data_IF_248843108019
#
_entry.id   IF_248843108019
#
_cell.length_a   1.000
_cell.length_b   1.000
_cell.length_c   1.000
_cell.angle_alpha   90.00
_cell.angle_beta   90.00
_cell.angle_gamma   90.00
#
_symmetry.space_group_name_H-M   'P 1'
#
loop_
_entity.id
_entity.type
_entity.pdbx_description
1 polymer ?
#
# COMPACT_ATOMS: atom_id res chain seq x y z
N UNK A 1 24.06 2.33 1.97
CA UNK A 1 23.66 0.70 1.30
C UNK A 1 22.73 0.82 0.44
N UNK A 2 23.43 0.19 -0.92
CA UNK A 2 22.03 -0.46 -2.12
C UNK A 2 21.02 -1.32 -1.42
N UNK A 3 20.03 -1.32 -1.66
CA UNK A 3 18.84 -2.13 -1.38
C UNK A 3 18.69 -2.94 -2.24
N UNK A 4 18.46 -4.65 -2.40
CA UNK A 4 18.34 -5.46 -3.43
C UNK A 4 16.90 -5.04 -4.41
N UNK A 5 16.75 -5.06 -5.58
CA UNK A 5 16.15 -4.77 -6.72
C UNK A 5 15.22 -5.33 -6.11
N UNK A 6 14.07 -4.68 -6.31
CA UNK A 6 12.38 -5.20 -6.17
C UNK A 6 12.26 -5.53 -7.68
N UNK A 7 11.81 -7.07 -7.60
CA UNK A 7 11.51 -8.14 -8.33
C UNK A 7 10.07 -7.77 -8.95
N UNK A 8 9.94 -7.18 -10.52
CA UNK A 8 8.64 -7.05 -10.91
C UNK A 8 8.38 -8.26 -11.73
N UNK A 9 7.36 -8.91 -11.92
CA UNK A 9 7.05 -9.59 -12.98
C UNK A 9 5.29 -9.78 -13.28
N UNK A 10 5.06 -10.59 -14.04
CA UNK A 10 3.36 -10.52 -14.13
C UNK A 10 2.58 -11.40 -13.52
N UNK A 11 2.01 -11.38 -13.11
CA UNK A 11 0.89 -12.34 -11.76
C UNK A 11 2.14 -13.04 -10.53
N UNK A 12 2.93 -12.09 -10.39
CA UNK A 12 3.64 -11.97 -8.66
C UNK A 12 2.44 -11.63 -8.12
N UNK A 13 2.46 -12.00 -6.75
CA UNK A 13 2.03 -11.58 -5.76
C UNK A 13 3.03 -11.11 -4.70
N UNK A 14 2.57 -9.48 -4.52
CA UNK A 14 3.25 -8.87 -3.43
C UNK A 14 2.06 -8.56 -2.12
N UNK A 15 3.48 -8.85 -0.98
CA UNK A 15 3.13 -8.33 0.20
C UNK A 15 3.73 -6.83 0.99
N UNK A 16 2.53 -6.19 0.85
CA UNK A 16 2.81 -4.48 0.84
C UNK A 16 2.41 -4.39 2.48
N UNK A 17 2.95 -3.59 2.88
CA UNK A 17 2.93 -3.03 4.47
C UNK A 17 3.20 -1.57 4.75
N UNK A 18 2.41 -0.92 5.71
CA UNK A 18 2.37 0.61 5.58
C UNK A 18 2.74 0.59 7.20
N UNK A 19 3.81 1.35 7.70
CA UNK A 19 3.92 1.13 9.37
C UNK A 19 3.90 2.96 8.92
N UNK A 20 4.23 3.53 10.17
CA UNK A 20 4.11 4.83 10.87
C UNK A 20 5.40 5.36 11.07
N UNK A 21 5.68 6.25 10.84
CA UNK A 21 6.99 7.02 11.36
C UNK A 21 7.35 6.70 12.90
N UNK A 22 8.44 6.50 13.21
CA UNK A 22 8.48 6.43 14.40
C UNK A 22 8.01 5.33 15.26
N UNK A 23 6.94 4.28 14.53
CA UNK A 23 6.17 3.46 15.63
C UNK A 23 5.24 4.27 15.49
N UNK A 24 4.76 5.36 14.79
CA UNK A 24 3.56 6.05 15.10
C UNK A 24 1.90 5.59 14.82
N UNK A 25 0.79 5.85 15.28
CA UNK A 25 -0.78 5.25 14.54
C UNK A 25 -0.30 5.60 12.98
N UNK A 26 -0.34 4.84 12.20
CA UNK A 26 -0.82 5.02 10.64
C UNK A 26 -1.90 6.31 10.25
N UNK A 27 -2.56 5.84 10.86
CA UNK A 27 -3.84 7.01 10.63
C UNK A 27 -3.99 7.86 12.27
N UNK A 28 -4.47 9.35 11.93
CA UNK A 28 -4.45 9.91 12.83
C UNK A 28 -6.04 9.95 13.41
N UNK A 29 -6.87 9.40 13.05
CA UNK A 29 -8.19 9.16 13.14
C UNK A 29 -8.62 8.30 12.13
N UNK A 30 -10.17 7.62 12.32
CA UNK A 30 -10.89 7.07 11.55
C UNK A 30 -11.46 7.97 10.44
N UNK A 31 -11.15 9.00 10.07
CA UNK A 31 -11.70 9.98 8.97
C UNK A 31 -10.24 9.75 8.12
N UNK A 32 -8.90 10.19 8.36
CA UNK A 32 -7.76 9.44 7.32
C UNK A 32 -8.12 8.11 6.82
N UNK A 33 -7.97 7.31 7.65
CA UNK A 33 -8.12 5.79 7.52
C UNK A 33 -9.10 5.67 6.10
N UNK A 34 -10.50 5.93 6.39
CA UNK A 34 -11.08 5.47 5.19
C UNK A 34 -10.81 6.50 4.22
N UNK A 35 -10.22 7.46 3.91
CA UNK A 35 -9.99 8.79 3.01
C UNK A 35 -9.06 7.69 2.11
N UNK A 36 -7.91 7.29 2.82
CA UNK A 36 -6.55 6.29 2.21
C UNK A 36 -7.08 5.65 1.49
N UNK A 37 -7.91 4.65 2.16
CA UNK A 37 -8.66 3.05 1.87
C UNK A 37 -9.12 3.78 0.73
N UNK A 38 -10.40 4.63 0.29
CA UNK A 38 -11.00 4.85 -1.00
C UNK A 38 -9.84 5.73 -1.89
N UNK A 39 -8.49 6.04 -1.32
CA UNK A 39 -7.55 6.14 -2.89
C UNK A 39 -6.96 4.70 -3.18
N UNK A 40 -6.94 4.27 -2.41
CA UNK A 40 -6.17 2.97 -2.20
C UNK A 40 -7.15 2.25 -3.54
N UNK A 41 -8.38 2.22 -3.24
CA UNK A 41 -9.21 1.49 -3.99
C UNK A 41 -9.39 1.90 -5.69
N UNK A 42 -9.14 3.34 -5.85
CA UNK A 42 -9.27 3.75 -6.64
C UNK A 42 -8.12 3.76 -7.67
N UNK A 43 -6.68 3.55 -7.24
CA UNK A 43 -5.61 3.31 -7.81
C UNK A 43 -5.38 1.69 -7.91
N UNK A 44 -6.01 0.53 -7.32
CA UNK A 44 -6.29 -0.39 -7.81
C UNK A 44 -7.15 -0.60 -9.20
N UNK A 45 -8.38 0.03 -8.86
CA UNK A 45 -9.23 0.20 -10.35
C UNK A 45 -8.57 0.25 -11.40
N UNK A 46 -7.55 1.88 -11.18
CA UNK A 46 -6.88 2.77 -12.36
C UNK A 46 -6.08 1.72 -13.13
N UNK A 47 -5.05 0.86 -12.25
CA UNK A 47 -3.78 -0.17 -12.13
C UNK A 47 -4.28 -1.35 -12.84
N UNK A 48 -5.53 -1.89 -12.34
CA UNK A 48 -5.81 -3.03 -11.98
C UNK A 48 -5.22 -4.01 -11.46
N UNK A 49 -5.11 -3.82 -10.09
CA UNK A 49 -4.45 -4.05 -9.15
C UNK A 49 -5.56 -5.25 -8.57
N UNK A 50 -4.90 -6.64 -8.27
CA UNK A 50 -5.86 -7.30 -7.72
C UNK A 50 -5.35 -7.35 -6.48
N UNK A 51 -6.46 -7.45 -5.22
CA UNK A 51 -6.25 -7.08 -3.68
C UNK A 51 -7.20 -8.58 -3.61
N UNK A 52 -6.47 -9.85 -2.84
CA UNK A 52 -6.99 -10.83 -1.99
C UNK A 52 -6.57 -10.78 -0.25
#
# INVERSE_FOLDING_TARGET
MARPLRLEFPGALYHITSHGDAREDIYRGDGDRRMFLALLAETCERFNWYWW
#
